data_IF_886245508094
#
_entry.id   IF_886245508094
#
_cell.length_a   1.000
_cell.length_b   1.000
_cell.length_c   1.000
_cell.angle_alpha   90.00
_cell.angle_beta   90.00
_cell.angle_gamma   90.00
#
_symmetry.space_group_name_H-M   'P 1'
#
loop_
_entity.id
_entity.type
_entity.pdbx_description
1 polymer ?
#
# COMPACT_ATOMS: atom_id res chain seq x y z
N UNK A 1 20.85 6.46 -31.72
CA UNK A 1 19.93 6.22 -31.31
C UNK A 1 20.30 5.78 -29.45
N UNK A 2 22.43 5.52 -29.55
CA UNK A 2 22.34 4.98 -28.34
C UNK A 2 22.35 5.47 -27.18
N UNK A 3 22.14 7.01 -26.86
CA UNK A 3 22.85 7.70 -26.16
C UNK A 3 21.22 7.87 -25.24
N UNK A 4 20.13 7.33 -25.77
CA UNK A 4 18.99 7.68 -24.44
C UNK A 4 18.58 6.39 -23.67
N UNK A 5 19.34 5.27 -24.14
CA UNK A 5 19.22 4.11 -23.17
C UNK A 5 20.18 3.71 -22.11
N UNK A 6 21.18 4.38 -22.02
CA UNK A 6 22.35 4.48 -20.99
C UNK A 6 21.85 5.62 -19.77
N UNK A 7 21.18 6.65 -20.40
CA UNK A 7 20.75 7.79 -19.53
C UNK A 7 19.03 7.17 -18.40
N UNK A 8 18.60 6.43 -19.11
CA UNK A 8 17.46 5.62 -18.45
C UNK A 8 17.52 4.80 -17.58
N UNK A 9 18.85 3.67 -18.01
CA UNK A 9 19.58 2.58 -17.15
C UNK A 9 20.35 3.20 -16.15
N UNK A 10 20.80 4.29 -16.24
CA UNK A 10 21.06 5.20 -14.77
C UNK A 10 19.91 5.20 -13.87
N UNK A 11 19.29 6.07 -14.47
CA UNK A 11 18.17 7.14 -13.52
C UNK A 11 17.01 5.96 -12.77
N UNK A 12 17.15 4.38 -13.26
CA UNK A 12 16.25 3.20 -12.54
C UNK A 12 17.47 3.24 -11.54
N UNK A 13 18.91 3.03 -11.28
CA UNK A 13 19.68 2.49 -10.56
C UNK A 13 19.65 3.27 -9.35
N UNK A 14 19.89 4.47 -9.48
CA UNK A 14 19.64 5.23 -8.59
C UNK A 14 18.28 5.53 -7.87
N UNK A 15 17.19 5.23 -8.50
CA UNK A 15 15.64 4.68 -7.38
C UNK A 15 15.48 3.34 -6.92
N UNK A 16 16.57 2.31 -7.49
CA UNK A 16 16.67 1.16 -6.64
C UNK A 16 17.77 1.07 -5.22
N UNK A 17 18.58 1.94 -5.37
CA UNK A 17 19.87 2.19 -4.60
C UNK A 17 19.34 2.94 -3.21
N UNK A 18 18.60 4.45 -3.53
CA UNK A 18 17.46 5.19 -2.71
C UNK A 18 16.70 4.34 -2.02
N UNK A 19 15.77 3.14 -2.55
CA UNK A 19 14.72 2.47 -1.93
C UNK A 19 15.34 1.66 -0.73
N UNK A 20 16.67 1.28 -1.59
CA UNK A 20 17.58 0.10 -0.68
C UNK A 20 17.88 0.84 0.59
N UNK A 21 18.90 2.21 0.40
CA UNK A 21 19.11 2.80 1.80
C UNK A 21 17.89 3.09 2.63
N UNK A 22 16.58 3.80 2.05
CA UNK A 22 15.80 3.94 3.06
C UNK A 22 15.05 2.52 3.98
N UNK A 23 15.19 1.32 2.87
CA UNK A 23 14.98 0.35 3.62
C UNK A 23 15.49 -0.41 4.79
N UNK A 24 17.16 -0.07 4.50
CA UNK A 24 18.24 -0.26 5.69
C UNK A 24 18.09 0.60 6.59
N UNK A 25 17.75 2.11 6.55
CA UNK A 25 17.64 2.95 7.81
C UNK A 25 16.30 2.48 8.46
N UNK A 26 15.43 1.89 8.21
CA UNK A 26 14.49 1.83 9.21
C UNK A 26 14.17 0.27 9.30
N UNK A 27 15.38 -0.57 8.72
CA UNK A 27 15.77 -1.95 9.53
C UNK A 27 16.40 -1.33 10.97
N UNK A 28 17.14 -0.51 10.91
CA UNK A 28 18.41 -0.34 11.97
C UNK A 28 17.48 0.15 12.80
N UNK A 29 16.10 0.75 13.55
CA UNK A 29 15.21 1.28 14.39
C UNK A 29 14.19 0.25 14.86
N UNK A 30 14.56 -1.12 14.48
CA UNK A 30 13.51 -2.12 14.46
C UNK A 30 12.22 -1.81 13.97
N UNK A 31 11.03 -2.71 13.74
CA UNK A 31 10.55 -2.88 12.74
C UNK A 31 9.17 -1.66 13.37
N UNK A 32 9.29 -0.57 12.85
CA UNK A 32 7.88 0.38 13.59
C UNK A 32 6.47 -0.36 13.78
N UNK A 33 6.19 -0.11 14.91
CA UNK A 33 4.47 -0.96 14.97
C UNK A 33 3.53 0.05 15.33
N UNK A 34 2.57 0.48 14.56
CA UNK A 34 1.55 1.12 14.96
C UNK A 34 -0.08 0.90 15.18
N UNK A 35 -0.62 0.82 16.17
CA UNK A 35 -2.31 0.44 16.80
C UNK A 35 -3.06 1.58 16.23
N UNK A 36 -3.63 1.21 15.01
CA UNK A 36 -4.99 1.86 14.86
C UNK A 36 -6.38 1.37 14.53
N UNK A 37 -7.51 1.67 15.09
CA UNK A 37 -8.63 1.11 15.31
C UNK A 37 -8.78 -0.12 15.88
N UNK A 38 -7.96 -0.64 16.53
CA UNK A 38 -7.28 -1.61 17.23
C UNK A 38 -6.90 -2.96 16.18
N UNK A 39 -6.34 -2.61 15.38
CA UNK A 39 -5.30 -2.89 14.34
C UNK A 39 -3.76 -2.69 14.80
N UNK A 40 -2.86 -4.00 14.22
CA UNK A 40 -1.83 -3.67 14.46
C UNK A 40 -0.83 -3.57 13.49
N UNK A 41 -0.35 -2.91 12.74
CA UNK A 41 0.44 -2.53 11.69
C UNK A 41 2.05 -2.56 12.17
N UNK A 42 2.51 -3.35 10.82
CA UNK A 42 3.87 -3.51 11.49
C UNK A 42 4.91 -2.69 10.12
N UNK A 43 5.62 -1.59 10.06
CA UNK A 43 6.35 -1.67 8.90
C UNK A 43 7.44 -2.11 8.63
N UNK A 44 7.21 -3.30 6.78
CA UNK A 44 7.92 -3.64 6.62
C UNK A 44 7.99 -3.21 5.31
N UNK A 45 9.44 -3.64 4.35
CA UNK A 45 9.81 -2.59 3.33
C UNK A 45 9.16 -2.00 2.76
N UNK A 46 8.75 -0.77 3.86
CA UNK A 46 8.61 0.70 3.55
C UNK A 46 6.66 0.55 3.38
N UNK A 47 6.01 -0.69 3.77
CA UNK A 47 4.84 -0.94 2.99
C UNK A 47 4.62 -1.14 5.15
N UNK A 48 3.13 -0.41 5.56
CA UNK A 48 2.66 -1.05 6.81
C UNK A 48 1.80 -2.17 6.28
N UNK A 49 2.13 -3.44 7.29
CA UNK A 49 1.33 -4.65 7.11
C UNK A 49 0.24 -4.30 8.68
N UNK A 50 -0.77 -4.59 7.80
CA UNK A 50 -1.89 -5.17 9.18
C UNK A 50 -1.34 -6.61 9.66
N UNK A 51 -1.21 -6.99 11.27
CA UNK A 51 -1.10 -8.42 11.90
C UNK A 51 -2.09 -9.29 11.54
N UNK A 52 -3.23 -8.86 11.11
CA UNK A 52 -4.34 -9.88 10.40
C UNK A 52 -4.27 -10.33 9.52
N UNK A 53 -3.31 -9.50 8.22
CA UNK A 53 -3.39 -10.54 7.11
C UNK A 53 -2.61 -11.19 7.23
N UNK A 54 -3.27 -12.80 6.23
CA UNK A 54 -2.80 -14.17 5.96
C UNK A 54 -2.66 -13.82 4.52
N UNK A 55 -1.83 -15.27 3.89
CA UNK A 55 -1.33 -15.43 2.56
C UNK A 55 -2.26 -15.91 2.02
N UNK A 56 -3.54 -16.16 2.70
CA UNK A 56 -4.83 -17.12 2.13
C UNK A 56 -5.71 -15.66 1.49
N UNK A 57 -5.24 -14.34 1.84
CA UNK A 57 -6.47 -13.90 1.81
C UNK A 57 -6.35 -12.99 0.67
N UNK A 58 -7.63 -12.78 -0.22
CA UNK A 58 -7.29 -11.78 -1.28
C UNK A 58 -6.30 -10.76 -1.05
N UNK A 59 -5.59 -10.08 -2.10
CA UNK A 59 -5.18 -8.86 -1.72
C UNK A 59 -5.27 -7.55 -2.91
N UNK A 60 -6.28 -6.60 -2.88
CA UNK A 60 -6.94 -6.00 -4.04
C UNK A 60 -6.40 -4.37 -3.78
N UNK A 61 -5.69 -3.84 -5.02
CA UNK A 61 -4.76 -2.84 -4.61
C UNK A 61 -5.66 -1.62 -5.55
N UNK A 62 -5.30 -0.68 -4.73
CA UNK A 62 -6.22 0.76 -5.06
C UNK A 62 -5.34 1.40 -4.99
N UNK A 63 -4.87 2.26 -5.87
CA UNK A 63 -4.05 3.58 -6.35
C UNK A 63 -4.45 4.87 -5.41
N UNK A 64 -3.74 5.36 -4.49
CA UNK A 64 -3.65 6.51 -3.99
C UNK A 64 -3.76 7.69 -4.44
N UNK A 65 -4.85 8.10 -4.02
CA UNK A 65 -5.45 9.89 -4.55
C UNK A 65 -6.35 9.33 -5.64
N UNK A 66 -6.39 8.32 -6.23
CA UNK A 66 -7.43 7.79 -7.29
C UNK A 66 -8.81 8.16 -6.38
N UNK A 67 -9.69 8.29 -8.02
CA UNK A 67 -11.31 8.20 -7.68
C UNK A 67 -11.80 6.82 -6.59
N UNK A 68 -11.10 5.71 -7.18
CA UNK A 68 -11.29 4.65 -6.55
C UNK A 68 -11.06 4.73 -4.98
N UNK A 69 -9.58 5.07 -4.86
CA UNK A 69 -9.47 5.66 -3.28
C UNK A 69 -10.50 6.40 -2.12
N UNK A 70 -10.82 7.71 -3.21
CA UNK A 70 -11.76 8.52 -2.59
C UNK A 70 -13.25 7.53 -2.19
N UNK A 71 -13.90 7.14 -2.83
CA UNK A 71 -14.34 6.02 -3.00
C UNK A 71 -14.91 5.35 -1.71
N UNK A 72 -13.53 4.86 -2.04
CA UNK A 72 -13.18 3.12 -0.82
C UNK A 72 -13.12 3.89 0.69
N UNK A 73 -12.69 5.21 0.94
CA UNK A 73 -12.86 6.30 2.38
C UNK A 73 -14.16 6.40 2.17
N UNK A 74 -15.26 7.02 1.45
CA UNK A 74 -16.20 7.29 1.93
C UNK A 74 -17.21 6.50 1.89
N UNK A 75 -16.92 4.82 1.65
CA UNK A 75 -17.65 3.50 1.71
C UNK A 75 -17.23 3.04 2.94
N UNK A 76 -16.06 3.01 3.52
CA UNK A 76 -15.46 2.65 4.75
C UNK A 76 -14.69 3.42 5.69
N UNK A 77 -15.28 4.29 6.36
CA UNK A 77 -14.68 5.43 7.25
C UNK A 77 -13.74 4.73 8.03
N UNK A 78 -13.54 3.95 8.34
CA UNK A 78 -12.87 3.50 9.74
C UNK A 78 -11.38 3.23 8.76
N UNK A 79 -11.32 2.60 7.34
CA UNK A 79 -10.13 2.97 6.71
C UNK A 79 -9.67 4.32 6.45
N UNK A 80 -9.92 5.50 6.97
CA UNK A 80 -9.36 6.44 7.01
C UNK A 80 -8.24 6.93 7.87
N UNK A 81 -8.23 6.38 8.90
CA UNK A 81 -7.35 6.28 10.27
C UNK A 81 -6.26 5.24 9.51
N UNK A 82 -6.27 4.22 8.89
CA UNK A 82 -5.68 3.35 8.73
C UNK A 82 -4.41 3.73 7.14
N UNK A 83 -5.82 4.35 6.38
CA UNK A 83 -4.59 4.94 5.54
C UNK A 83 -3.82 6.26 5.98
N UNK A 84 -4.14 6.91 6.62
CA UNK A 84 -3.01 7.57 7.13
C UNK A 84 -2.10 7.57 7.88
N UNK A 85 -1.43 6.12 7.73
CA UNK A 85 -0.22 5.73 7.80
C UNK A 85 1.17 5.56 6.86
N UNK A 86 0.44 5.94 5.80
CA UNK A 86 1.41 6.07 4.66
C UNK A 86 0.97 5.59 3.44
N UNK A 87 2.12 5.93 2.01
CA UNK A 87 1.51 5.73 0.84
C UNK A 87 1.42 4.35 0.64
N UNK A 88 1.52 3.13 1.21
CA UNK A 88 1.82 2.01 1.09
C UNK A 88 1.16 1.37 2.13
N UNK A 89 0.05 0.46 2.50
CA UNK A 89 -0.64 0.01 3.62
C UNK A 89 -1.82 -0.96 3.23
N UNK A 90 -1.38 -1.87 3.57
CA UNK A 90 -1.91 -3.30 3.31
C UNK A 90 -2.84 -3.32 4.64
N UNK A 91 -4.36 -3.53 4.65
CA UNK A 91 -5.23 -3.66 5.59
C UNK A 91 -6.10 -5.08 5.29
N UNK A 92 -6.39 -5.71 6.54
CA UNK A 92 -6.75 -7.01 6.77
C UNK A 92 -8.22 -6.48 6.67
N UNK A 93 -9.34 -7.20 5.89
CA UNK A 93 -11.00 -7.25 6.41
C UNK A 93 -11.34 -8.58 6.64
N UNK A 94 -12.28 -9.03 6.21
CA UNK A 94 -13.38 -10.10 7.11
C UNK A 94 -12.44 -11.13 5.75
N UNK A 95 -13.09 -10.71 4.48
CA UNK A 95 -12.47 -11.97 3.36
C UNK A 95 -11.50 -10.99 2.56
N UNK A 96 -11.33 -10.17 2.47
CA UNK A 96 -10.22 -9.31 1.60
C UNK A 96 -9.45 -8.72 2.14
N UNK A 97 -7.99 -8.03 1.69
CA UNK A 97 -7.83 -7.48 2.12
C UNK A 97 -6.88 -6.08 0.93
N UNK A 98 -6.97 -4.91 1.50
CA UNK A 98 -6.88 -3.57 1.00
C UNK A 98 -5.68 -2.98 1.06
N UNK A 99 -5.25 -3.43 -0.43
CA UNK A 99 -3.73 -2.56 -0.60
C UNK A 99 -3.25 -1.37 -0.91
N UNK A 100 -3.35 -0.20 -0.59
CA UNK A 100 -3.27 1.34 -0.64
C UNK A 100 -1.91 1.20 -1.24
N UNK A 101 -1.39 1.73 -2.97
CA UNK A 101 0.01 1.82 -3.39
C UNK A 101 -0.06 2.70 -4.24
N UNK A 102 0.39 3.57 -4.28
CA UNK A 102 0.87 4.74 -5.10
C UNK A 102 0.83 4.88 -6.76
N UNK A 103 0.47 3.63 -6.88
CA UNK A 103 0.08 3.37 -8.48
C UNK A 103 0.03 1.77 -8.58
N UNK A 104 -1.37 2.15 -8.92
CA UNK A 104 -2.52 0.63 -9.51
C UNK A 104 -3.71 1.10 -10.31
N UNK A 105 -3.89 0.50 -11.12
CA UNK A 105 -4.85 0.35 -12.09
C UNK A 105 -6.02 1.27 -11.46
N UNK A 106 -7.38 2.03 -12.18
CA UNK A 106 -8.11 2.17 -11.72
C UNK A 106 -9.04 1.35 -11.71
N UNK A 107 -9.66 0.82 -10.49
CA UNK A 107 -10.76 0.08 -10.16
C UNK A 107 -12.21 -0.04 -10.55
N UNK A 108 -12.52 -0.63 -11.61
CA UNK A 108 -14.32 -0.21 -12.01
C UNK A 108 -15.29 -0.03 -10.87
N UNK A 109 -16.37 0.44 -11.32
CA UNK A 109 -17.41 0.80 -10.10
C UNK A 109 -17.82 -0.55 -9.70
N UNK A 110 -17.96 -1.46 -10.71
CA UNK A 110 -18.21 -2.88 -9.92
C UNK A 110 -17.53 -4.04 -8.84
N UNK A 111 -16.47 -3.33 -9.49
CA UNK A 111 -15.36 -4.06 -8.39
C UNK A 111 -15.30 -3.62 -7.09
N UNK A 112 -15.34 -2.07 -6.89
CA UNK A 112 -15.13 -1.58 -5.95
C UNK A 112 -16.74 -1.80 -4.92
N UNK A 113 -17.82 -1.63 -5.60
CA UNK A 113 -18.75 -2.66 -4.92
C UNK A 113 -19.26 -4.00 -4.61
N UNK A 114 -18.44 -5.01 -5.02
CA UNK A 114 -17.73 -5.83 -4.70
C UNK A 114 -16.71 -6.07 -3.52
N UNK A 115 -16.03 -5.17 -3.69
CA UNK A 115 -14.82 -5.23 -2.63
C UNK A 115 -15.51 -4.55 -1.22
N UNK A 116 -16.05 -3.47 -1.76
CA UNK A 116 -17.14 -2.90 0.14
C UNK A 116 -18.15 -4.18 0.72
N UNK A 117 -17.97 -4.72 -0.16
CA UNK A 117 -19.34 -6.16 0.10
C UNK A 117 -18.39 -6.86 0.99
N UNK A 118 -17.58 -7.14 0.28
CA UNK A 118 -16.20 -8.93 0.82
C UNK A 118 -15.13 -7.82 2.34
N UNK A 119 -15.16 -6.87 2.29
CA UNK A 119 -14.19 -6.05 3.43
C UNK A 119 -15.43 -6.84 4.87
#
# INVERSE_FOLDING_TARGET
EAARLAATQRQLKSVTALDSLSSAMQAANGPAMRTVNGHTFTLRDGRWVDGRLTDSTRVVRVQLYSKSYFTLLARLPELRAMAALGDRVVMAGRAVAIEIVPRAPELSDSAMAGLARSW
#
